data_IF_321691564608
#
_entry.id   IF_321691564608
#
_cell.length_a   1.000
_cell.length_b   1.000
_cell.length_c   1.000
_cell.angle_alpha   90.00
_cell.angle_beta   90.00
_cell.angle_gamma   90.00
#
_symmetry.space_group_name_H-M   'P 1'
#
loop_
_entity.id
_entity.type
_entity.pdbx_description
1 polymer ?
#
# COMPACT_ATOMS: atom_id res chain seq x y z
N UNK A 1 9.78 -2.54 12.21
CA UNK A 1 8.75 -3.45 11.57
C UNK A 1 8.08 -3.27 13.29
N UNK A 2 6.83 -3.68 13.18
CA UNK A 2 6.02 -3.73 14.35
C UNK A 2 6.14 -5.46 15.40
N UNK A 3 6.32 -5.38 16.56
CA UNK A 3 6.09 -7.13 17.09
C UNK A 3 4.84 -7.79 16.97
N UNK A 4 5.56 -9.21 16.65
CA UNK A 4 4.14 -9.47 16.48
C UNK A 4 3.26 -10.31 17.55
N UNK A 5 2.67 -10.13 18.19
CA UNK A 5 1.51 -11.37 17.13
C UNK A 5 0.54 -9.83 16.05
N UNK A 6 0.60 -10.29 15.16
CA UNK A 6 -0.30 -9.39 14.03
C UNK A 6 -1.58 -9.71 14.39
N UNK A 7 -2.57 -10.16 15.11
CA UNK A 7 -3.47 -10.32 15.17
C UNK A 7 -4.31 -9.19 15.58
N UNK A 8 -5.95 -9.14 15.16
CA UNK A 8 -6.91 -8.65 15.58
C UNK A 8 -7.18 -7.98 17.16
N UNK A 9 -7.08 -9.27 17.74
CA UNK A 9 -7.18 -9.34 19.49
C UNK A 9 -5.85 -8.28 20.06
N UNK A 10 -4.30 -8.12 19.28
CA UNK A 10 -3.74 -7.02 19.37
C UNK A 10 -3.72 -5.76 18.94
N UNK A 11 -4.06 -5.52 17.71
CA UNK A 11 -4.78 -4.48 17.30
C UNK A 11 -5.60 -3.92 18.24
N UNK A 12 -6.66 -4.63 18.77
CA UNK A 12 -7.62 -3.96 20.04
C UNK A 12 -6.71 -3.85 21.15
N UNK A 13 -6.23 -4.18 21.85
CA UNK A 13 -4.91 -3.96 22.86
C UNK A 13 -4.67 -2.36 22.87
N UNK A 14 -3.89 -2.70 21.13
CA UNK A 14 -3.30 -1.04 20.64
C UNK A 14 -4.54 -0.06 21.04
N UNK A 15 -5.34 -0.01 20.49
CA UNK A 15 -6.06 0.77 20.98
C UNK A 15 -6.83 1.36 22.31
N UNK A 16 -6.78 0.06 22.67
CA UNK A 16 -7.27 0.74 24.48
C UNK A 16 -6.07 1.27 25.49
N UNK A 17 -4.39 0.94 24.90
CA UNK A 17 -3.50 1.66 25.00
C UNK A 17 -3.19 2.90 24.77
N UNK A 18 -3.74 3.25 23.82
CA UNK A 18 -3.84 4.70 22.70
C UNK A 18 -4.86 5.12 23.45
N UNK A 19 -6.26 4.76 24.14
CA UNK A 19 -7.21 5.78 24.37
C UNK A 19 -7.18 5.86 25.73
N UNK A 20 -5.92 4.90 26.72
CA UNK A 20 -5.47 5.05 27.89
C UNK A 20 -4.66 6.51 27.78
N UNK A 21 -3.85 6.29 27.42
CA UNK A 21 -2.81 7.31 26.98
C UNK A 21 -2.93 9.04 26.46
N UNK A 22 -4.37 9.17 25.93
CA UNK A 22 -5.23 10.08 25.77
C UNK A 22 -5.85 10.33 26.91
N UNK A 23 -6.42 9.28 27.66
CA UNK A 23 -7.67 9.75 28.76
C UNK A 23 -8.61 9.56 27.98
N UNK A 24 -8.89 8.92 26.97
CA UNK A 24 -10.65 9.50 26.46
C UNK A 24 -11.04 7.60 26.73
N UNK A 25 -12.44 7.91 26.70
CA UNK A 25 -13.26 6.39 26.51
C UNK A 25 -14.04 6.78 25.68
N UNK A 26 -13.93 6.28 24.11
CA UNK A 26 -14.41 6.78 23.06
C UNK A 26 -16.29 5.78 23.22
N UNK A 27 -17.37 6.93 22.75
CA UNK A 27 -18.54 6.40 23.19
C UNK A 27 -19.01 5.28 21.77
N UNK A 28 -18.38 5.68 20.50
CA UNK A 28 -18.84 5.15 19.22
C UNK A 28 -17.26 4.95 18.54
N UNK A 29 -17.36 3.82 18.23
CA UNK A 29 -15.82 3.83 17.57
C UNK A 29 -16.58 3.52 15.74
N UNK A 30 -15.61 4.12 14.67
CA UNK A 30 -16.46 3.91 13.74
C UNK A 30 -14.38 3.36 13.19
N UNK A 31 -14.97 2.04 11.88
CA UNK A 31 -13.36 1.17 11.66
C UNK A 31 -13.87 1.05 10.24
N UNK A 32 -13.22 1.30 8.93
CA UNK A 32 -13.21 0.76 7.76
C UNK A 32 -12.35 -0.44 7.48
N UNK A 33 -12.96 -1.48 6.69
CA UNK A 33 -12.13 -2.87 6.49
C UNK A 33 -11.78 -3.46 7.89
N UNK A 34 -10.30 -3.27 7.23
CA UNK A 34 -9.83 -3.84 8.87
C UNK A 34 -10.04 -3.20 9.82
N UNK A 35 -10.06 -2.34 9.83
CA UNK A 35 -10.13 -1.26 10.93
C UNK A 35 -11.63 -1.42 11.29
N UNK A 36 -12.73 -1.69 10.96
CA UNK A 36 -14.05 -2.06 11.63
C UNK A 36 -13.76 -3.45 12.11
N UNK A 37 -13.20 -4.55 11.75
CA UNK A 37 -12.69 -5.81 12.28
C UNK A 37 -11.94 -5.38 13.74
N UNK A 38 -11.04 -4.56 13.50
CA UNK A 38 -10.56 -3.94 15.29
C UNK A 38 -11.39 -3.27 15.71
N UNK A 39 -12.37 -2.43 15.89
CA UNK A 39 -13.55 -2.08 16.63
C UNK A 39 -14.49 -3.01 17.12
N UNK A 40 -14.48 -4.02 16.31
CA UNK A 40 -15.81 -4.95 16.75
C UNK A 40 -15.20 -6.08 17.62
N UNK A 41 -13.44 -6.24 17.62
CA UNK A 41 -12.70 -6.62 18.49
C UNK A 41 -12.66 -5.92 19.73
N UNK A 42 -12.04 -5.08 19.59
CA UNK A 42 -11.85 -3.98 20.77
C UNK A 42 -13.78 -3.82 21.49
N UNK A 43 -14.48 -4.00 20.70
CA UNK A 43 -16.22 -3.96 20.97
C UNK A 43 -16.24 -5.50 21.95
N UNK A 44 -15.59 -6.30 21.76
CA UNK A 44 -15.83 -7.92 22.22
C UNK A 44 -14.99 -8.05 23.60
N UNK A 45 -13.63 -7.55 23.44
CA UNK A 45 -12.83 -7.40 24.46
C UNK A 45 -13.15 -7.29 26.18
N UNK A 46 -14.44 -6.78 26.35
CA UNK A 46 -14.91 -6.21 27.73
C UNK A 46 -14.29 -5.00 27.61
N UNK A 47 -13.65 -4.20 26.98
CA UNK A 47 -13.78 -3.10 26.79
C UNK A 47 -14.88 -1.92 27.23
N UNK A 48 -15.53 -2.51 26.59
CA UNK A 48 -17.57 -2.16 27.24
C UNK A 48 -17.94 -2.67 28.07
N UNK A 49 -17.79 -3.46 28.62
CA UNK A 49 -18.47 -4.23 29.60
C UNK A 49 -17.88 -4.23 31.06
N UNK A 50 -16.77 -3.56 31.48
CA UNK A 50 -16.19 -3.27 32.68
C UNK A 50 -16.80 -1.83 32.97
N UNK A 51 -17.23 -1.69 34.47
CA UNK A 51 -18.02 -0.62 34.97
C UNK A 51 -17.29 0.87 34.53
N UNK A 52 -17.45 1.50 34.19
CA UNK A 52 -16.98 2.89 33.45
C UNK A 52 -16.49 2.54 32.01
N UNK A 53 -16.94 1.23 31.05
CA UNK A 53 -17.00 1.37 29.55
C UNK A 53 -17.93 2.15 28.61
N UNK A 54 -17.28 3.55 28.20
CA UNK A 54 -17.89 4.32 27.38
C UNK A 54 -18.90 4.03 26.06
N UNK A 55 -18.57 2.97 25.60
CA UNK A 55 -18.47 2.26 24.36
C UNK A 55 -19.98 2.08 24.10
N UNK A 56 -20.66 2.55 23.25
CA UNK A 56 -22.06 2.55 23.38
C UNK A 56 -22.71 2.05 21.67
N UNK A 57 -21.43 2.33 20.81
CA UNK A 57 -21.74 2.02 19.57
C UNK A 57 -20.49 1.62 18.91
N UNK A 58 -20.53 0.26 17.62
CA UNK A 58 -19.41 0.27 16.79
C UNK A 58 -19.97 0.66 15.38
N UNK A 59 -19.29 1.17 14.39
CA UNK A 59 -19.81 0.91 13.36
C UNK A 59 -19.01 0.79 12.21
N UNK A 60 -19.24 -0.28 11.37
CA UNK A 60 -18.35 -0.97 10.42
C UNK A 60 -18.49 -0.82 8.99
N UNK A 61 -17.58 -0.07 8.61
CA UNK A 61 -17.44 0.53 6.89
C UNK A 61 -17.27 -0.71 5.74
N UNK A 62 -17.61 -1.12 5.37
CA UNK A 62 -17.26 -2.07 4.04
C UNK A 62 -16.58 -3.28 4.64
N UNK A 63 -17.18 -4.12 5.55
CA UNK A 63 -16.43 -4.93 5.75
C UNK A 63 -17.45 -6.15 6.69
N UNK A 64 -17.60 -7.07 6.72
CA UNK A 64 -18.49 -8.22 6.83
C UNK A 64 -17.57 -8.76 8.12
N UNK A 65 -18.43 -9.04 9.16
CA UNK A 65 -17.84 -9.63 10.38
C UNK A 65 -17.45 -11.34 10.18
N UNK A 66 -16.33 -11.52 11.28
CA UNK A 66 -16.22 -12.75 10.76
C UNK A 66 -15.18 -12.74 9.75
N UNK A 67 -14.09 -14.24 9.22
CA UNK A 67 -13.14 -14.36 8.72
C UNK A 67 -13.69 -14.05 7.11
N UNK A 68 -12.89 -13.56 6.26
CA UNK A 68 -13.65 -13.70 5.08
C UNK A 68 -12.69 -14.25 4.10
N UNK A 69 -13.63 -15.06 3.13
CA UNK A 69 -13.39 -16.29 2.26
C UNK A 69 -12.13 -15.69 1.36
N UNK A 70 -12.59 -14.47 1.18
CA UNK A 70 -11.72 -13.64 -0.02
C UNK A 70 -10.51 -13.08 -0.09
N UNK A 71 -9.91 -12.52 1.46
CA UNK A 71 -9.24 -11.46 2.30
C UNK A 71 -7.67 -12.29 0.96
N UNK A 72 -7.59 -13.26 1.42
CA UNK A 72 -6.22 -14.01 0.59
C UNK A 72 -5.95 -13.65 -0.92
N UNK A 73 -7.04 -13.11 -1.34
CA UNK A 73 -6.92 -13.15 -3.05
C UNK A 73 -5.85 -11.49 -3.54
N UNK A 74 -7.11 -10.74 -3.08
CA UNK A 74 -6.09 -9.23 -2.88
C UNK A 74 -5.36 -8.17 -2.10
N UNK A 75 -5.59 -8.78 -0.67
CA UNK A 75 -4.81 -8.32 -0.55
C UNK A 75 -2.99 -9.03 -0.37
N UNK A 76 -2.80 -10.56 -0.69
CA UNK A 76 -2.23 -11.09 -0.38
C UNK A 76 -1.32 -10.74 -2.05
N UNK A 77 -1.78 -10.69 -2.85
CA UNK A 77 -1.51 -10.13 -4.16
C UNK A 77 -0.85 -8.74 -4.35
N UNK A 78 -1.54 -7.90 -3.81
CA UNK A 78 -0.45 -7.01 -3.29
C UNK A 78 0.79 -7.08 -2.35
N UNK A 79 0.17 -7.51 -1.70
CA UNK A 79 1.84 -8.46 -0.82
C UNK A 79 2.88 -8.56 -1.64
N UNK A 80 2.43 -9.05 -2.67
CA UNK A 80 3.37 -10.51 -3.01
C UNK A 80 3.81 -8.98 -3.97
N UNK A 81 3.48 -8.25 -5.07
CA UNK A 81 3.79 -7.32 -5.36
C UNK A 81 4.81 -6.11 -5.05
N UNK A 82 4.04 -5.76 -3.77
CA UNK A 82 5.27 -4.89 -3.21
C UNK A 82 6.61 -5.48 -2.69
N UNK A 83 6.51 -6.82 -2.76
CA UNK A 83 7.90 -7.65 -2.28
C UNK A 83 8.58 -7.73 -3.42
N UNK A 84 7.91 -7.73 -4.90
CA UNK A 84 8.49 -7.87 -5.64
C UNK A 84 9.08 -6.61 -6.85
N UNK A 85 8.65 -5.70 -6.15
CA UNK A 85 9.28 -4.13 -6.93
C UNK A 85 9.58 -3.19 -5.20
N UNK A 86 10.83 -3.53 -4.72
CA UNK A 86 11.13 -2.50 -3.48
C UNK A 86 11.53 -1.31 -3.83
N UNK A 87 11.61 -1.08 -4.67
CA UNK A 87 11.92 0.39 -5.25
C UNK A 87 13.41 0.27 -5.08
N UNK A 88 14.31 1.39 -5.03
CA UNK A 88 13.79 2.85 -5.40
C UNK A 88 13.06 3.50 -6.26
N UNK A 89 12.17 4.45 -6.36
CA UNK A 89 11.51 5.09 -7.69
C UNK A 89 11.87 6.08 -7.73
N UNK A 90 12.21 6.61 -8.92
CA UNK A 90 12.28 7.94 -9.61
C UNK A 90 10.97 8.94 -9.41
N UNK A 91 9.47 8.65 -9.35
CA UNK A 91 8.82 9.52 -8.95
C UNK A 91 7.42 8.51 -8.70
N UNK A 92 6.42 9.10 -7.95
CA UNK A 92 5.26 8.42 -7.82
C UNK A 92 4.86 7.70 -9.19
N UNK A 93 4.64 7.82 -9.86
CA UNK A 93 4.16 7.63 -10.89
C UNK A 93 4.97 6.63 -11.85
N UNK A 94 5.79 6.13 -11.37
CA UNK A 94 7.08 5.54 -12.02
C UNK A 94 6.82 4.12 -11.14
N UNK A 95 6.36 4.14 -9.72
CA UNK A 95 6.31 3.36 -9.07
C UNK A 95 4.37 2.41 -9.26
N UNK A 96 3.89 3.67 -9.88
CA UNK A 96 2.58 2.65 -10.28
C UNK A 96 2.34 2.35 -11.02
N UNK A 97 3.89 2.57 -12.48
CA UNK A 97 3.57 2.07 -13.70
C UNK A 97 4.47 0.56 -12.94
N UNK A 98 5.06 0.71 -12.10
CA UNK A 98 5.83 -0.69 -12.01
C UNK A 98 5.19 -1.53 -10.94
N UNK A 99 4.28 -1.62 -10.21
CA UNK A 99 3.30 -1.94 -9.47
C UNK A 99 2.28 -2.49 -9.94
N UNK A 100 1.72 -1.99 -11.47
CA UNK A 100 0.95 -1.79 -12.37
C UNK A 100 1.17 -3.26 -13.22
N UNK A 101 2.65 -3.66 -13.36
CA UNK A 101 3.42 -4.48 -14.66
C UNK A 101 3.62 -6.00 -13.29
N UNK A 102 3.40 -5.58 -12.35
CA UNK A 102 3.65 -6.00 -10.78
C UNK A 102 1.81 -7.25 -11.03
N UNK A 103 1.08 -6.85 -11.27
CA UNK A 103 0.02 -6.56 -11.29
C UNK A 103 -1.41 -6.10 -10.59
N UNK A 104 -1.07 -4.92 -10.01
CA UNK A 104 -2.02 -4.31 -9.13
C UNK A 104 -2.65 -3.75 -10.00
N UNK A 105 -3.89 -3.19 -9.99
CA UNK A 105 -4.56 -2.24 -10.43
C UNK A 105 -3.86 -0.42 -10.19
N UNK A 106 -3.98 0.35 -11.62
CA UNK A 106 -3.74 1.58 -11.06
C UNK A 106 -4.44 2.27 -9.86
N UNK A 107 -5.63 2.10 -9.95
CA UNK A 107 -6.23 2.89 -8.94
C UNK A 107 -5.47 2.77 -7.42
N UNK A 108 -5.50 1.23 -6.97
CA UNK A 108 -4.98 0.77 -6.19
C UNK A 108 -3.40 1.05 -6.37
N UNK A 109 -2.66 1.00 -7.40
CA UNK A 109 -0.98 1.42 -7.52
C UNK A 109 -0.59 2.97 -6.99
N UNK A 110 -1.73 3.84 -6.97
CA UNK A 110 -2.02 5.30 -6.90
C UNK A 110 -1.92 5.62 -5.32
N UNK A 111 -3.29 4.62 -4.73
CA UNK A 111 -3.07 4.72 -3.80
C UNK A 111 -1.98 4.28 -2.78
N UNK A 112 -0.97 3.32 -3.15
CA UNK A 112 -0.18 2.80 -2.32
C UNK A 112 0.91 3.57 -2.26
N UNK A 113 0.77 4.41 -3.89
CA UNK A 113 2.18 5.49 -4.29
C UNK A 113 2.13 6.25 -3.33
N UNK A 114 1.16 6.84 -2.22
CA UNK A 114 0.69 8.05 -1.89
C UNK A 114 1.23 7.39 -0.60
N UNK A 115 1.80 6.32 0.34
CA UNK A 115 2.44 6.13 1.42
C UNK A 115 4.25 6.17 1.22
N UNK A 116 4.71 6.32 0.32
CA UNK A 116 6.55 6.31 -0.54
C UNK A 116 6.49 7.65 0.13
N UNK A 117 8.15 7.80 0.61
CA UNK A 117 8.86 8.95 1.61
C UNK A 117 9.92 9.20 0.55
N UNK A 118 10.42 10.39 0.26
CA UNK A 118 11.47 11.04 -0.15
C UNK A 118 12.88 10.64 -0.03
N UNK A 119 13.49 9.79 -0.70
CA UNK A 119 14.56 9.53 -0.14
C UNK A 119 15.70 10.71 0.15
N UNK A 120 16.10 10.76 1.36
CA UNK A 120 17.57 11.84 1.95
C UNK A 120 18.83 11.62 0.60
N UNK A 121 19.14 12.57 0.02
CA UNK A 121 20.07 13.13 -1.11
C UNK A 121 21.17 12.31 -0.78
N UNK A 122 21.54 11.39 0.79
CA UNK A 122 22.98 10.86 0.76
C UNK A 122 23.02 9.61 0.78
N UNK A 123 21.23 9.17 0.46
CA UNK A 123 21.17 7.45 0.45
C UNK A 123 20.21 6.66 -0.85
N UNK A 124 20.61 8.15 -1.82
CA UNK A 124 20.23 7.84 -3.69
C UNK A 124 21.44 6.94 -4.06
N UNK A 125 21.19 5.43 -4.54
CA UNK A 125 22.43 5.14 -5.42
C UNK A 125 22.61 5.76 -6.48
N UNK A 126 23.62 6.70 -6.97
CA UNK A 126 23.57 7.50 -8.59
C UNK A 126 22.97 6.64 -9.56
N UNK A 127 22.31 7.41 -10.00
CA UNK A 127 21.36 6.84 -11.53
C UNK A 127 22.60 6.23 -12.43
N UNK A 128 22.20 5.56 -12.67
CA UNK A 128 23.16 4.85 -13.36
C UNK A 128 23.65 5.46 -14.82
N UNK A 129 24.42 5.77 -15.39
CA UNK A 129 24.75 6.43 -16.40
C UNK A 129 24.43 6.12 -17.38
N UNK A 130 23.45 6.86 -18.42
CA UNK A 130 22.63 6.90 -19.59
C UNK A 130 23.37 6.67 -20.65
N UNK A 131 23.92 5.49 -21.29
CA UNK A 131 24.62 5.17 -22.47
C UNK A 131 23.93 6.30 -23.89
N UNK A 132 24.72 7.21 -24.17
CA UNK A 132 23.78 8.16 -24.87
C UNK A 132 23.50 7.00 -26.38
N UNK A 133 22.44 8.00 -26.79
CA UNK A 133 21.78 6.86 -27.81
C UNK A 133 22.60 6.48 -29.14
N UNK A 134 22.40 5.34 -29.73
CA UNK A 134 23.22 5.30 -30.80
C UNK A 134 22.67 5.86 -31.91
N UNK A 135 23.75 6.86 -32.25
CA UNK A 135 23.72 7.74 -33.79
C UNK A 135 22.59 7.03 -35.15
N UNK A 136 21.78 8.04 -35.43
CA UNK A 136 20.81 7.61 -36.52
C UNK A 136 21.60 7.01 -37.60
N UNK A 137 21.88 5.84 -38.40
CA UNK A 137 22.31 5.55 -39.28
C UNK A 137 21.96 5.96 -40.62
N UNK A 138 23.47 7.13 -41.33
CA UNK A 138 23.26 7.52 -42.36
C UNK A 138 22.69 6.71 -43.42
N UNK A 139 21.94 6.24 -43.72
CA UNK A 139 21.36 5.90 -45.48
C UNK A 139 22.14 6.41 -46.68
N UNK A 140 23.18 6.74 -47.07
CA UNK A 140 23.11 6.65 -48.08
C UNK A 140 22.79 5.82 -49.37
N UNK A 141 21.75 6.43 -49.64
CA UNK A 141 20.90 6.34 -51.07
C UNK A 141 21.21 5.78 -52.40
N UNK A 142 22.10 5.13 -52.66
CA UNK A 142 22.77 4.81 -53.94
C UNK A 142 21.71 5.18 -55.02
N UNK A 143 22.16 6.40 -56.14
CA UNK A 143 21.01 6.33 -57.19
C UNK A 143 21.94 5.49 -58.15
N UNK A 144 21.07 4.66 -59.17
CA UNK A 144 21.20 4.36 -60.01
C UNK A 144 20.87 4.96 -61.52
N UNK A 145 21.29 5.06 -62.08
CA UNK A 145 21.89 5.61 -62.96
C UNK A 145 20.72 4.62 -64.37
N UNK A 146 19.60 5.15 -65.23
CA UNK A 146 19.20 4.64 -66.09
C UNK A 146 20.21 4.41 -67.13
N UNK A 147 19.30 3.27 -68.07
CA UNK A 147 20.50 2.69 -69.09
C UNK A 147 19.79 3.70 -70.52
N UNK A 148 21.08 3.58 -71.35
CA UNK A 148 20.71 4.23 -72.59
C UNK A 148 19.64 3.81 -73.70
N UNK A 149 19.42 4.40 -74.67
CA UNK A 149 18.06 3.77 -75.64
C UNK A 149 19.28 3.08 -76.95
#
# INVERSE_FOLDING_TARGET
CFAPPHTLQAAAADLQRTFASMGVAPAVLVGHSLGGKTALAYAGAGAAADEGGALRQAWVLDALPGPSPSAAGDASKVLAALRAVPGPFPTREAAVVELHEAGVAPETGRWLSGSLEVMPEGEREPAPELEPAPEPHSSKGARRRPPPL
#
